data_IF_919963405366
#
_entry.id   IF_919963405366
#
_cell.length_a   1.000
_cell.length_b   1.000
_cell.length_c   1.000
_cell.angle_alpha   90.00
_cell.angle_beta   90.00
_cell.angle_gamma   90.00
#
_symmetry.space_group_name_H-M   'P 1'
#
loop_
_entity.id
_entity.type
_entity.pdbx_description
1 polymer ?
#
# COMPACT_ATOMS: atom_id res chain seq x y z
N UNK A 1 -24.11 -3.88 18.31
CA UNK A 1 -23.64 -4.17 16.60
C UNK A 1 -22.22 -3.47 16.42
N UNK A 2 -21.13 -3.80 15.43
CA UNK A 2 -19.82 -3.06 15.86
C UNK A 2 -19.55 -2.44 14.49
N UNK A 3 -18.65 -1.39 14.01
CA UNK A 3 -17.99 -1.00 13.37
C UNK A 3 -16.93 -1.80 12.72
N UNK A 4 -16.81 -2.56 11.90
CA UNK A 4 -15.54 -3.55 11.79
C UNK A 4 -14.25 -2.64 11.38
N UNK A 5 -14.60 -1.42 10.33
CA UNK A 5 -14.02 -0.30 10.02
C UNK A 5 -14.04 0.94 9.40
N UNK A 6 -13.38 1.82 9.89
CA UNK A 6 -13.59 3.28 9.02
C UNK A 6 -11.83 3.18 7.94
N UNK A 7 -12.11 3.32 6.47
CA UNK A 7 -11.61 3.37 5.70
C UNK A 7 -11.78 4.46 4.70
N UNK A 8 -10.34 5.08 4.84
CA UNK A 8 -10.54 6.33 3.85
C UNK A 8 -9.83 6.02 2.84
N UNK A 9 -10.07 6.13 1.46
CA UNK A 9 -9.74 6.70 0.53
C UNK A 9 -8.66 7.74 -0.07
N UNK A 10 -7.50 7.68 0.23
CA UNK A 10 -6.46 9.22 -0.41
C UNK A 10 -6.17 8.67 -1.66
N UNK A 11 -5.94 9.30 -2.62
CA UNK A 11 -4.78 9.42 -3.76
C UNK A 11 -3.46 9.74 -3.15
N UNK A 12 -2.45 9.30 -3.28
CA UNK A 12 -1.25 9.40 -3.09
C UNK A 12 -0.63 9.96 -3.96
N UNK A 13 0.53 11.16 -4.63
CA UNK A 13 1.14 11.80 -5.06
C UNK A 13 2.45 11.17 -5.75
N UNK A 14 2.67 9.52 -5.57
CA UNK A 14 3.72 8.58 -5.62
C UNK A 14 4.44 9.91 -6.65
N UNK A 15 6.22 9.65 -6.35
CA UNK A 15 7.31 10.49 -7.49
C UNK A 15 7.53 11.56 -7.42
N UNK A 16 6.67 12.62 -6.52
CA UNK A 16 7.09 13.90 -5.86
C UNK A 16 8.45 14.47 -5.37
N UNK A 17 8.18 15.35 -4.69
CA UNK A 17 9.75 15.69 -3.91
C UNK A 17 9.35 15.18 -2.97
N UNK A 18 9.94 14.99 -1.64
CA UNK A 18 9.37 14.27 -0.40
C UNK A 18 8.68 14.66 0.01
N UNK A 19 9.29 16.12 0.64
CA UNK A 19 8.72 17.25 1.38
C UNK A 19 7.58 17.80 1.17
N UNK A 20 7.18 17.60 -0.36
CA UNK A 20 5.72 17.85 -0.95
C UNK A 20 4.89 16.78 -0.44
N UNK A 21 5.23 15.84 -1.18
CA UNK A 21 4.55 14.52 -0.49
C UNK A 21 4.19 14.42 0.84
N UNK A 22 4.82 14.83 2.05
CA UNK A 22 5.07 14.67 3.33
C UNK A 22 4.09 16.11 3.74
N UNK A 23 4.01 17.14 3.52
CA UNK A 23 3.30 18.09 3.47
C UNK A 23 1.33 17.88 2.84
N UNK A 24 1.61 17.43 1.51
CA UNK A 24 0.37 17.37 0.91
C UNK A 24 -0.59 16.13 2.00
N UNK A 25 0.26 15.13 2.84
CA UNK A 25 0.18 13.69 3.46
C UNK A 25 -0.54 14.24 4.65
N UNK A 26 0.26 15.64 5.33
CA UNK A 26 0.08 15.71 6.78
C UNK A 26 -1.62 16.77 6.04
N UNK A 27 -1.49 17.61 5.45
CA UNK A 27 -2.84 18.44 5.51
C UNK A 27 -3.98 17.77 4.97
N UNK A 28 -3.62 16.60 4.39
CA UNK A 28 -5.39 15.62 4.16
C UNK A 28 -5.61 15.10 5.52
N UNK A 29 -4.36 14.17 6.28
CA UNK A 29 -4.56 13.18 7.02
C UNK A 29 -4.95 13.98 8.58
N UNK A 30 -4.61 15.56 8.54
CA UNK A 30 -5.24 16.29 9.73
C UNK A 30 -6.39 16.78 9.94
N UNK A 31 -6.79 16.90 8.38
CA UNK A 31 -8.47 17.12 8.09
C UNK A 31 -9.39 15.87 8.95
N UNK A 32 -8.85 14.60 8.45
CA UNK A 32 -9.04 13.37 8.06
C UNK A 32 -9.27 12.72 9.91
N UNK A 33 -8.12 12.83 10.28
CA UNK A 33 -8.18 12.33 12.06
C UNK A 33 -9.00 13.56 13.32
N UNK A 34 -9.50 14.98 12.65
CA UNK A 34 -10.90 15.55 13.64
C UNK A 34 -11.77 14.55 12.61
N UNK A 35 -11.70 14.54 11.48
CA UNK A 35 -13.26 14.23 11.12
C UNK A 35 -13.87 12.58 12.17
N UNK A 36 -12.29 11.74 11.73
CA UNK A 36 -12.72 10.29 12.81
C UNK A 36 -12.70 10.33 14.19
N UNK A 37 -11.97 11.54 14.76
CA UNK A 37 -12.15 11.43 16.08
C UNK A 37 -13.46 11.51 16.33
N UNK A 38 -13.70 12.43 15.59
CA UNK A 38 -15.37 12.99 16.06
C UNK A 38 -16.62 12.07 15.60
N UNK A 39 -16.89 11.30 14.71
CA UNK A 39 -17.01 10.37 14.31
C UNK A 39 -17.26 8.82 14.60
N UNK A 40 -16.29 8.54 15.31
CA UNK A 40 -15.88 7.57 16.26
C UNK A 40 -16.40 7.56 17.80
N UNK A 41 -16.22 9.13 18.34
CA UNK A 41 -17.16 9.90 19.33
C UNK A 41 -18.91 9.51 19.22
N UNK A 42 -19.39 9.35 17.98
CA UNK A 42 -20.79 9.65 17.86
C UNK A 42 -21.36 8.35 17.63
N UNK A 43 -20.62 7.42 17.32
CA UNK A 43 -21.00 6.24 17.28
C UNK A 43 -20.59 5.49 18.82
N UNK A 44 -19.58 5.72 19.88
CA UNK A 44 -19.52 4.96 20.76
C UNK A 44 -20.42 5.84 21.72
N UNK A 45 -21.15 6.87 21.97
CA UNK A 45 -22.21 7.38 22.28
C UNK A 45 -23.33 7.02 21.86
N UNK A 46 -23.48 6.40 21.13
CA UNK A 46 -24.77 5.43 20.47
C UNK A 46 -24.43 3.45 21.26
N UNK A 47 -23.27 3.45 21.74
CA UNK A 47 -22.82 2.18 22.35
C UNK A 47 -22.42 1.56 20.48
N UNK A 48 -22.46 1.79 19.89
CA UNK A 48 -21.07 1.24 18.60
C UNK A 48 -20.00 1.52 18.71
N UNK A 49 -18.67 0.47 19.07
CA UNK A 49 -17.70 0.68 18.87
C UNK A 49 -17.50 0.22 17.33
N UNK A 50 -15.90 1.27 17.46
CA UNK A 50 -15.48 1.07 15.82
C UNK A 50 -14.08 0.50 16.05
N UNK A 51 -13.61 -0.89 15.56
CA UNK A 51 -12.72 -1.55 15.34
C UNK A 51 -11.20 -1.21 14.94
N UNK A 52 -11.33 -0.46 14.17
CA UNK A 52 -9.97 0.23 13.17
C UNK A 52 -10.29 1.07 12.24
N UNK A 53 -9.32 2.15 12.16
CA UNK A 53 -9.25 3.28 11.14
C UNK A 53 -8.02 2.66 10.03
N UNK A 54 -8.25 3.13 8.94
CA UNK A 54 -7.46 2.65 7.64
C UNK A 54 -7.36 3.69 6.76
N UNK A 55 -6.31 3.62 6.29
CA UNK A 55 -6.03 4.42 5.24
C UNK A 55 -5.57 3.10 3.91
N UNK A 56 -6.01 4.22 2.89
CA UNK A 56 -6.28 3.23 1.52
C UNK A 56 -5.75 4.20 0.28
N UNK A 57 -4.79 3.57 -0.64
CA UNK A 57 -4.35 4.47 -1.54
C UNK A 57 -4.70 3.51 -3.10
N UNK A 58 -4.14 4.46 -3.93
CA UNK A 58 -4.41 3.28 -5.34
C UNK A 58 -2.68 2.67 -5.56
N UNK A 59 -3.29 2.13 -6.96
CA UNK A 59 -1.88 0.93 -6.66
C UNK A 59 -0.51 1.75 -6.87
N UNK A 60 0.60 1.16 -5.73
CA UNK A 60 1.77 2.62 -5.61
C UNK A 60 2.85 2.35 -6.98
N UNK A 61 2.44 1.56 -8.20
CA UNK A 61 3.01 1.12 -9.40
C UNK A 61 2.00 1.37 -9.91
N UNK A 62 0.88 2.16 -10.35
CA UNK A 62 -0.08 2.63 -11.07
C UNK A 62 0.51 4.17 -11.96
N UNK A 63 0.45 3.45 -13.56
CA UNK A 63 0.35 4.65 -14.68
C UNK A 63 1.99 4.53 -15.40
N UNK A 64 2.00 4.32 -16.88
CA UNK A 64 2.47 4.09 -17.39
C UNK A 64 3.77 5.04 -18.00
N UNK A 65 3.35 6.16 -17.42
CA UNK A 65 4.10 7.47 -18.03
C UNK A 65 5.35 8.20 -17.38
N UNK A 66 5.24 7.74 -15.93
CA UNK A 66 6.40 8.00 -14.75
C UNK A 66 7.44 7.25 -15.06
N UNK A 67 7.01 5.64 -14.98
CA UNK A 67 8.84 4.71 -15.21
C UNK A 67 9.43 4.86 -16.46
N UNK A 68 8.70 5.78 -17.76
CA UNK A 68 9.42 6.02 -18.72
C UNK A 68 10.51 7.26 -18.56
N UNK A 69 10.27 7.87 -17.68
CA UNK A 69 11.05 9.40 -17.07
C UNK A 69 12.18 8.91 -16.47
N UNK A 70 12.08 7.86 -15.31
CA UNK A 70 13.52 7.94 -14.79
C UNK A 70 14.00 6.29 -14.50
N UNK A 71 15.04 6.11 -14.17
CA UNK A 71 15.85 4.74 -14.61
C UNK A 71 14.90 3.73 -13.20
N UNK A 72 14.20 2.72 -13.44
CA UNK A 72 13.23 1.73 -12.54
C UNK A 72 14.41 1.58 -11.28
N UNK A 73 15.74 1.68 -10.86
CA UNK A 73 16.03 1.26 -9.86
C UNK A 73 15.98 2.41 -9.06
N UNK A 74 16.00 3.64 -9.70
CA UNK A 74 16.16 4.96 -8.60
C UNK A 74 14.21 5.08 -8.82
N UNK A 75 13.21 4.99 -9.58
CA UNK A 75 11.86 4.90 -9.21
C UNK A 75 11.46 3.84 -7.68
N UNK A 76 12.40 2.79 -7.63
CA UNK A 76 12.19 1.63 -6.67
C UNK A 76 12.62 2.47 -5.74
N UNK A 77 13.83 3.01 -5.55
CA UNK A 77 14.54 3.59 -4.41
C UNK A 77 13.45 4.83 -3.69
N UNK A 78 12.93 5.73 -4.58
CA UNK A 78 12.29 6.81 -4.00
C UNK A 78 10.74 6.30 -3.54
N UNK A 79 10.16 5.06 -4.50
CA UNK A 79 8.88 4.51 -3.51
C UNK A 79 9.41 4.06 -1.85
N UNK A 80 10.34 3.19 -2.00
CA UNK A 80 10.86 2.69 -0.89
C UNK A 80 11.15 3.95 0.29
N UNK A 81 12.03 4.82 0.26
CA UNK A 81 11.85 6.67 0.80
C UNK A 81 10.55 7.26 1.22
N UNK A 82 9.37 7.06 0.03
CA UNK A 82 8.19 7.54 0.06
C UNK A 82 6.85 6.61 1.07
N UNK A 83 7.36 5.47 1.27
CA UNK A 83 6.57 4.78 2.02
C UNK A 83 7.47 4.49 3.58
N UNK A 84 8.74 4.44 3.65
CA UNK A 84 8.92 5.02 4.87
C UNK A 84 8.03 6.68 5.45
N UNK A 85 7.94 7.76 4.65
CA UNK A 85 7.52 8.81 4.93
C UNK A 85 6.10 8.36 5.59
N UNK A 86 5.22 7.98 4.58
CA UNK A 86 3.84 7.68 4.98
C UNK A 86 3.65 6.71 5.80
N UNK A 87 4.47 5.61 6.23
CA UNK A 87 4.66 5.19 7.79
C UNK A 87 4.43 5.68 8.73
N UNK A 88 5.60 7.05 8.80
CA UNK A 88 5.79 7.88 10.01
C UNK A 88 4.39 8.52 10.03
N UNK A 89 3.50 9.34 9.19
CA UNK A 89 2.65 10.28 9.22
C UNK A 89 1.18 9.41 9.63
N UNK A 90 1.20 8.04 8.90
CA UNK A 90 -0.12 7.20 9.38
C UNK A 90 -0.28 6.92 10.22
N UNK A 91 1.00 6.53 11.32
CA UNK A 91 1.16 6.16 13.01
C UNK A 91 1.20 7.69 14.02
N UNK A 92 1.63 9.13 12.98
CA UNK A 92 1.21 9.76 13.36
C UNK A 92 0.08 10.75 14.01
N UNK A 93 -0.97 9.90 12.77
CA UNK A 93 -2.60 10.07 12.93
C UNK A 93 -3.61 9.49 13.64
N UNK A 94 -2.78 8.05 14.43
CA UNK A 94 -3.38 7.19 14.57
C UNK A 94 -4.35 6.19 13.76
N UNK A 95 -3.41 5.77 12.61
CA UNK A 95 -4.21 5.21 11.89
C UNK A 95 -3.74 3.64 12.56
N UNK A 96 -4.51 2.58 12.19
CA UNK A 96 -4.57 1.45 12.63
C UNK A 96 -3.22 0.83 11.13
N UNK A 97 -3.23 1.00 10.30
CA UNK A 97 -2.65 0.31 9.31
C UNK A 97 -2.93 1.09 7.68
N UNK A 98 -1.93 1.36 7.21
CA UNK A 98 -2.07 1.57 5.83
C UNK A 98 -1.87 0.52 4.49
N UNK A 99 -2.78 0.39 3.30
CA UNK A 99 -3.10 -0.60 2.60
C UNK A 99 -2.77 0.16 1.29
N UNK A 100 -2.00 -0.66 0.54
CA UNK A 100 -1.73 -0.17 -0.74
C UNK A 100 -1.60 -1.50 -1.87
N UNK A 101 -2.45 -1.46 -2.77
CA UNK A 101 -2.11 -2.47 -4.36
C UNK A 101 -0.74 -1.96 -4.79
N UNK A 102 0.39 -3.46 -4.56
CA UNK A 102 2.03 -3.06 -4.88
C UNK A 102 1.72 -2.78 -6.81
N UNK A 103 0.68 -3.83 -7.29
CA UNK A 103 0.31 -3.21 -8.67
C UNK A 103 -0.93 -4.29 -8.90
N UNK A 104 -1.26 -4.00 -10.44
CA UNK A 104 -2.45 -4.07 -11.39
C UNK A 104 -1.81 -5.83 -12.12
N UNK A 105 -1.19 -6.47 -11.40
CA UNK A 105 -0.56 -7.68 -12.41
C UNK A 105 -1.16 -8.38 -13.83
N UNK A 106 -2.84 -8.23 -13.29
CA UNK A 106 -3.70 -8.79 -14.53
C UNK A 106 -3.05 -7.67 -15.53
N UNK A 107 -3.62 -6.42 -15.71
CA UNK A 107 -3.33 -5.23 -16.63
C UNK A 107 -2.42 -5.31 -16.64
N UNK A 108 -1.05 -4.32 -15.98
CA UNK A 108 0.26 -3.46 -16.32
C UNK A 108 1.38 -4.35 -16.06
N UNK A 109 1.41 -5.69 -15.73
CA UNK A 109 2.28 -6.34 -15.77
C UNK A 109 2.97 -6.77 -17.09
N UNK A 110 1.63 -7.03 -18.33
CA UNK A 110 2.03 -7.33 -19.32
C UNK A 110 2.51 -5.67 -20.41
N UNK A 111 2.51 -4.94 -19.74
CA UNK A 111 3.19 -3.35 -20.49
C UNK A 111 4.74 -3.67 -20.01
N UNK A 112 5.17 -3.85 -18.86
CA UNK A 112 6.77 -3.95 -18.41
C UNK A 112 7.69 -5.07 -19.24
N UNK A 113 7.33 -5.81 -19.86
CA UNK A 113 8.44 -6.70 -20.71
C UNK A 113 9.35 -6.78 -20.02
N UNK A 114 10.28 -6.58 -20.06
CA UNK A 114 11.55 -7.40 -19.42
C UNK A 114 11.79 -6.91 -17.89
N UNK A 115 10.82 -5.92 -17.63
CA UNK A 115 11.00 -5.14 -16.47
C UNK A 115 9.66 -6.06 -15.31
N UNK A 116 8.85 -6.77 -15.77
CA UNK A 116 7.98 -7.12 -15.21
C UNK A 116 8.85 -8.08 -14.24
N UNK A 117 9.42 -9.02 -14.25
CA UNK A 117 10.65 -9.39 -13.59
C UNK A 117 10.94 -8.92 -11.96
N UNK A 118 11.36 -7.98 -12.78
CA UNK A 118 12.25 -6.83 -11.71
C UNK A 118 11.11 -5.87 -10.44
N UNK A 119 9.65 -5.59 -10.93
CA UNK A 119 8.89 -5.28 -10.32
C UNK A 119 8.40 -6.41 -8.96
N UNK A 120 7.74 -7.85 -10.16
CA UNK A 120 7.11 -8.21 -9.07
C UNK A 120 8.42 -8.89 -7.57
N UNK A 121 10.32 -8.74 -8.61
CA UNK A 121 10.56 -9.23 -7.29
C UNK A 121 10.79 -8.05 -5.72
N UNK A 122 10.82 -6.86 -6.18
CA UNK A 122 10.34 -5.56 -5.19
C UNK A 122 8.97 -5.35 -4.42
N UNK A 123 7.90 -6.18 -5.14
CA UNK A 123 6.75 -6.45 -3.99
C UNK A 123 6.43 -7.56 -3.33
N UNK A 124 8.22 -8.22 -2.47
CA UNK A 124 8.12 -8.84 -1.25
C UNK A 124 9.06 -7.61 -0.32
N UNK A 125 9.95 -6.61 -1.03
CA UNK A 125 10.01 -5.91 0.12
C UNK A 125 9.10 -4.44 0.26
N UNK A 126 8.08 -4.56 -0.70
CA UNK A 126 7.05 -3.68 -0.07
C UNK A 126 6.01 -4.33 0.46
N UNK A 127 5.87 -5.94 0.72
CA UNK A 127 4.87 -6.11 1.92
C UNK A 127 5.30 -6.74 3.11
N UNK A 128 7.13 -7.07 2.95
CA UNK A 128 7.88 -7.23 4.29
C UNK A 128 8.18 -5.32 4.95
N UNK A 129 7.71 -4.74 4.91
CA UNK A 129 7.49 -3.04 5.46
C UNK A 129 6.56 -3.11 6.02
N UNK A 130 7.24 -3.60 7.60
CA UNK A 130 6.79 -2.79 9.13
C UNK A 130 5.15 -3.45 9.55
N UNK A 131 4.82 -3.21 10.69
CA UNK A 131 3.17 -3.70 11.06
C UNK A 131 2.60 -2.79 10.45
N UNK A 132 2.58 -1.62 10.52
CA UNK A 132 1.22 -1.35 9.68
C UNK A 132 1.09 -1.09 8.50
N UNK A 133 1.70 -1.85 7.46
CA UNK A 133 1.73 -1.53 5.88
C UNK A 133 1.13 -2.85 5.45
N UNK A 134 -0.22 -2.86 4.86
CA UNK A 134 -0.40 -4.09 3.99
C UNK A 134 -0.41 -4.06 2.57
N UNK A 135 0.12 -4.58 1.89
CA UNK A 135 -0.35 -4.74 0.41
C UNK A 135 -1.18 -5.71 -0.43
N UNK A 136 -1.64 -5.62 -1.78
CA UNK A 136 -2.14 -6.65 -2.23
C UNK A 136 -1.49 -6.83 -3.91
N UNK A 137 -1.20 -8.18 -4.31
CA UNK A 137 -1.01 -8.50 -5.55
C UNK A 137 -2.20 -8.34 -6.35
N UNK A 138 -2.78 -8.15 -7.32
CA UNK A 138 -4.03 -8.29 -8.14
C UNK A 138 -3.52 -8.90 -9.15
N UNK A 139 -4.00 -10.50 -9.44
CA UNK A 139 -3.42 -11.15 -10.49
C UNK A 139 -4.19 -11.94 -11.59
N UNK A 140 -5.34 -11.61 -11.58
CA UNK A 140 -6.90 -12.05 -12.18
C UNK A 140 -7.97 -11.36 -12.18
N UNK A 141 -8.44 -10.79 -13.34
CA UNK A 141 -9.68 -10.08 -13.63
C UNK A 141 -10.61 -11.15 -14.74
N UNK A 142 -12.13 -11.13 -14.76
CA UNK A 142 -12.64 -11.60 -15.56
C UNK A 142 -12.87 -11.27 -17.29
N UNK A 143 -12.31 -9.54 -17.09
CA UNK A 143 -11.89 -8.97 -18.13
C UNK A 143 -10.30 -9.62 -18.79
N UNK A 144 -9.48 -9.68 -17.73
CA UNK A 144 -7.94 -9.44 -18.14
C UNK A 144 -7.48 -11.10 -18.30
N UNK A 145 -8.31 -11.79 -17.22
CA UNK A 145 -7.54 -13.35 -17.27
C UNK A 145 -6.70 -13.40 -16.13
N UNK A 146 -6.52 -14.47 -16.07
CA UNK A 146 -5.05 -15.04 -14.85
C UNK A 146 -4.22 -13.85 -15.74
N UNK A 147 -3.07 -13.96 -14.88
CA UNK A 147 -1.67 -13.69 -14.96
C UNK A 147 -0.75 -14.83 -14.52
N UNK A 148 -0.70 -15.96 -14.62
CA UNK A 148 0.29 -16.80 -14.46
C UNK A 148 1.52 -16.65 -13.79
N UNK A 149 2.19 -15.62 -14.77
CA UNK A 149 3.78 -14.95 -14.13
C UNK A 149 3.58 -15.04 -12.92
N UNK A 150 2.46 -14.04 -12.67
CA UNK A 150 2.09 -12.68 -11.33
C UNK A 150 1.73 -14.11 -9.94
N UNK A 151 1.12 -14.58 -10.68
CA UNK A 151 0.60 -15.58 -9.62
C UNK A 151 1.87 -16.77 -9.02
N UNK A 152 2.73 -16.81 -10.13
CA UNK A 152 4.18 -18.24 -9.85
C UNK A 152 4.44 -16.99 -8.79
N UNK A 153 4.65 -15.79 -8.92
CA UNK A 153 5.63 -14.81 -8.35
C UNK A 153 4.84 -14.58 -6.94
N UNK A 154 3.99 -14.26 -6.92
CA UNK A 154 2.45 -14.24 -5.66
C UNK A 154 3.25 -15.61 -4.36
N UNK A 155 3.38 -16.93 -5.08
CA UNK A 155 3.29 -17.71 -4.33
C UNK A 155 4.84 -17.92 -3.94
N UNK A 156 5.41 -17.87 -4.71
CA UNK A 156 7.08 -17.60 -4.11
C UNK A 156 7.24 -16.04 -3.06
N UNK A 157 6.41 -15.37 -3.53
CA UNK A 157 6.62 -14.13 -2.39
C UNK A 157 6.13 -14.75 -0.72
N UNK A 158 4.83 -15.51 -0.86
CA UNK A 158 4.21 -16.17 0.24
C UNK A 158 4.93 -16.88 0.60
N UNK A 159 5.73 -18.10 0.22
CA UNK A 159 6.90 -19.13 0.93
C UNK A 159 7.88 -18.52 1.35
N UNK A 160 8.52 -17.43 0.19
CA UNK A 160 9.44 -16.42 1.32
C UNK A 160 9.07 -15.88 3.00
N UNK A 161 7.90 -15.46 2.56
CA UNK A 161 7.13 -14.70 4.20
C UNK A 161 7.15 -15.95 5.15
N UNK A 162 6.71 -16.98 4.71
CA UNK A 162 6.74 -17.93 5.79
C UNK A 162 7.65 -18.41 6.61
N UNK A 163 9.15 -18.99 5.43
CA UNK A 163 10.59 -19.34 6.13
C UNK A 163 10.92 -17.95 6.91
N UNK A 164 10.47 -16.65 6.64
CA UNK A 164 11.20 -15.87 7.61
C UNK A 164 11.07 -15.84 9.16
N UNK A 165 9.37 -16.02 8.73
CA UNK A 165 8.36 -16.13 9.96
C UNK A 165 9.12 -17.41 11.28
N UNK A 166 9.39 -18.74 10.62
CA UNK A 166 9.65 -19.66 11.24
C UNK A 166 11.14 -19.62 11.94
N UNK A 167 12.21 -18.64 11.21
CA UNK A 167 13.38 -18.43 11.64
C UNK A 167 13.69 -17.52 13.31
N UNK A 168 13.11 -16.93 13.03
CA UNK A 168 12.51 -15.94 14.22
C UNK A 168 11.60 -16.51 15.64
N UNK A 169 10.90 -17.62 15.50
CA UNK A 169 10.60 -18.35 16.56
C UNK A 169 11.33 -19.77 16.61
N UNK A 170 12.05 -19.99 16.53
CA UNK A 170 13.16 -21.33 16.63
C UNK A 170 14.87 -20.70 16.89
#
# INVERSE_FOLDING_TARGET
>A
MKIRAITIGQKIPYLIEDKELESVMEQSLSNFNAFNRDLTQQFNDIAIEVQTKRLCSQPILSYDQQLHARNLNETLIKIHEQLAILERIVSKYEFDYFTSCAVLADEQIQKYGIYEKLLLNEIPAFIKRKEKFFSSLHVASTENGINLSALRSGAKIIKFRNMVFTKNYC
#
